data_IF_053219986868
#
_entry.id   IF_053219986868
#
_cell.length_a   1.000
_cell.length_b   1.000
_cell.length_c   1.000
_cell.angle_alpha   90.00
_cell.angle_beta   90.00
_cell.angle_gamma   90.00
#
_symmetry.space_group_name_H-M   'P 1'
#
loop_
_entity.id
_entity.type
_entity.pdbx_description
1 polymer ?
#
# COMPACT_ATOMS: atom_id res chain seq x y z
N UNK A 1 9.19 19.85 22.82
CA UNK A 1 9.06 19.77 21.57
C UNK A 1 9.59 18.77 20.60
N UNK A 2 8.32 17.77 20.21
CA UNK A 2 8.23 16.35 19.87
C UNK A 2 8.44 16.69 18.02
N UNK A 3 9.50 16.21 17.80
CA UNK A 3 10.18 16.68 16.57
C UNK A 3 9.74 15.23 16.16
N UNK A 4 8.44 15.33 15.30
CA UNK A 4 7.75 14.14 14.45
C UNK A 4 9.19 13.55 13.05
N UNK A 5 9.42 11.99 13.93
CA UNK A 5 10.51 11.09 13.23
C UNK A 5 9.86 11.48 11.37
N UNK A 6 10.55 11.86 10.69
CA UNK A 6 9.88 11.79 9.31
C UNK A 6 9.98 10.29 9.24
N UNK A 7 8.54 9.18 8.70
CA UNK A 7 8.34 8.04 8.80
C UNK A 7 9.34 7.23 7.39
N UNK A 8 10.31 6.83 7.54
CA UNK A 8 11.09 6.17 6.59
C UNK A 8 10.49 4.83 6.23
N UNK A 9 10.13 4.74 4.75
CA UNK A 9 9.58 3.07 4.54
C UNK A 9 10.93 2.39 4.26
N UNK A 10 10.74 1.17 4.64
CA UNK A 10 11.90 0.24 4.43
C UNK A 10 11.44 -0.02 2.61
N UNK A 11 13.17 -0.32 2.77
CA UNK A 11 13.45 -0.18 1.26
C UNK A 11 13.10 -1.79 1.09
N UNK A 12 13.38 -1.88 -0.27
CA UNK A 12 12.70 -3.75 -0.89
C UNK A 12 14.18 -4.11 -0.44
N UNK A 13 15.40 -4.27 -0.37
CA UNK A 13 16.61 -5.06 0.42
C UNK A 13 16.36 -5.39 1.98
N UNK A 14 15.86 -4.10 2.31
CA UNK A 14 15.96 -4.43 3.99
C UNK A 14 14.62 -5.32 4.50
N UNK A 15 12.92 -5.38 3.70
CA UNK A 15 12.61 -6.17 3.73
C UNK A 15 12.58 -7.74 3.11
N UNK A 16 13.55 -7.96 2.37
CA UNK A 16 14.28 -9.47 1.66
C UNK A 16 14.77 -9.84 3.00
N UNK A 17 16.24 -9.01 3.30
CA UNK A 17 16.79 -8.90 4.69
C UNK A 17 15.80 -9.69 5.98
N UNK A 18 14.82 -8.41 6.52
CA UNK A 18 13.88 -8.98 7.16
C UNK A 18 13.10 -10.33 7.21
N UNK A 19 12.69 -11.16 6.04
CA UNK A 19 12.17 -12.28 5.24
C UNK A 19 13.19 -13.35 5.61
N UNK A 20 14.60 -13.21 4.98
CA UNK A 20 15.90 -14.46 5.66
C UNK A 20 16.10 -14.66 6.93
N UNK A 21 15.79 -13.49 7.61
CA UNK A 21 16.33 -13.97 8.48
C UNK A 21 15.17 -14.57 10.00
N UNK A 22 13.96 -13.74 9.41
CA UNK A 22 12.76 -14.70 9.88
C UNK A 22 12.63 -16.13 9.34
N UNK A 23 12.52 -16.70 7.94
CA UNK A 23 12.81 -17.95 7.69
C UNK A 23 13.98 -18.25 8.05
N UNK A 24 15.11 -18.46 8.38
CA UNK A 24 15.91 -19.08 9.06
C UNK A 24 15.78 -18.95 10.49
N UNK A 25 14.94 -18.59 10.88
CA UNK A 25 14.51 -18.45 12.49
C UNK A 25 14.76 -17.75 13.86
N UNK A 26 15.43 -16.90 13.20
CA UNK A 26 15.66 -15.67 14.02
C UNK A 26 14.34 -14.67 14.71
N UNK A 27 14.39 -14.63 16.10
CA UNK A 27 13.17 -13.80 16.88
C UNK A 27 13.09 -12.06 16.40
N UNK A 28 12.35 -11.69 16.36
CA UNK A 28 12.28 -10.19 15.73
C UNK A 28 13.20 -9.22 16.91
N UNK A 29 13.32 -9.91 17.82
CA UNK A 29 14.56 -8.76 18.78
C UNK A 29 15.52 -9.09 18.08
N UNK A 30 16.07 -10.41 17.72
CA UNK A 30 17.37 -10.51 17.27
C UNK A 30 17.47 -9.71 15.54
N UNK A 31 16.80 -9.68 15.05
CA UNK A 31 16.31 -8.98 13.65
C UNK A 31 16.80 -7.84 13.68
N UNK A 32 16.11 -7.30 15.22
CA UNK A 32 15.83 -5.58 15.01
C UNK A 32 17.46 -5.04 15.26
N UNK A 33 17.79 -5.97 16.28
CA UNK A 33 19.49 -5.58 16.71
C UNK A 33 20.45 -5.77 15.82
N UNK A 34 20.36 -6.61 14.50
CA UNK A 34 21.06 -6.90 13.55
C UNK A 34 20.91 -6.00 12.77
N UNK A 35 19.51 -5.48 12.04
CA UNK A 35 19.05 -4.41 11.52
C UNK A 35 19.13 -3.42 11.62
N UNK A 36 19.24 -2.88 12.38
CA UNK A 36 19.04 -1.38 13.54
C UNK A 36 17.81 -1.04 13.18
N UNK A 37 16.50 -1.97 12.96
CA UNK A 37 14.95 -1.31 12.14
C UNK A 37 14.06 -1.72 13.63
N UNK A 38 13.44 -0.81 14.13
CA UNK A 38 12.34 -0.96 15.42
C UNK A 38 11.66 -2.72 15.14
N UNK A 39 11.73 -3.01 15.91
CA UNK A 39 11.00 -4.00 16.60
C UNK A 39 9.51 -4.64 16.24
N UNK A 40 8.71 -3.03 16.32
CA UNK A 40 7.43 -2.81 15.38
C UNK A 40 7.24 -2.99 14.37
N UNK A 41 8.59 -2.51 13.68
CA UNK A 41 8.47 -2.00 12.09
C UNK A 41 8.30 -3.95 11.34
N UNK A 42 9.14 -4.39 11.91
CA UNK A 42 9.84 -5.98 11.37
C UNK A 42 8.48 -6.58 11.88
N UNK A 43 7.59 -6.91 12.88
CA UNK A 43 6.50 -7.71 13.23
C UNK A 43 5.37 -6.86 12.21
N UNK A 44 4.99 -5.59 12.06
CA UNK A 44 4.78 -5.02 10.87
C UNK A 44 4.79 -5.66 9.67
N UNK A 45 5.48 -5.87 9.12
CA UNK A 45 6.66 -6.48 8.14
C UNK A 45 6.14 -7.76 8.14
N UNK A 46 6.61 -8.45 8.77
CA UNK A 46 5.84 -10.26 8.67
C UNK A 46 4.57 -10.52 9.18
N UNK A 47 3.65 -9.67 9.46
CA UNK A 47 1.97 -9.81 9.63
C UNK A 47 1.71 -9.41 8.19
N UNK A 48 2.59 -8.07 7.29
CA UNK A 48 2.10 -8.45 5.90
C UNK A 48 2.28 -9.07 4.65
N UNK A 49 3.58 -9.89 5.04
CA UNK A 49 3.62 -11.27 4.61
C UNK A 49 2.94 -11.79 4.98
N UNK A 50 2.75 -12.30 5.97
CA UNK A 50 1.60 -13.91 6.32
C UNK A 50 0.41 -13.34 6.18
N UNK A 51 -0.11 -12.50 5.91
CA UNK A 51 -1.55 -12.03 5.76
C UNK A 51 -1.85 -12.21 4.15
N UNK A 52 -1.36 -12.00 3.73
CA UNK A 52 -1.39 -11.93 1.88
C UNK A 52 -1.32 -13.51 2.02
N UNK A 53 -2.40 -14.39 1.62
CA UNK A 53 -2.35 -15.89 1.17
C UNK A 53 -1.75 -16.26 -0.11
N UNK A 54 -0.49 -15.69 -0.43
CA UNK A 54 0.21 -15.77 -2.13
C UNK A 54 1.30 -14.93 -1.84
N UNK A 55 2.46 -15.51 -2.78
CA UNK A 55 3.69 -14.53 -3.29
C UNK A 55 3.66 -13.09 -3.05
N UNK A 56 4.27 -12.14 -2.32
CA UNK A 56 3.37 -11.33 -1.87
C UNK A 56 4.43 -10.45 -2.69
N UNK A 57 4.20 -10.02 -3.70
CA UNK A 57 4.40 -8.67 -4.60
C UNK A 57 5.72 -7.59 -3.73
N UNK A 58 6.81 -7.75 -3.95
CA UNK A 58 8.58 -7.33 -2.80
C UNK A 58 8.01 -5.29 -3.17
N UNK A 59 7.19 -4.93 -4.05
CA UNK A 59 6.54 -3.33 -4.33
C UNK A 59 4.87 -3.09 -3.55
N UNK A 60 4.72 -2.20 -2.93
CA UNK A 60 4.21 -1.60 -2.65
C UNK A 60 3.05 -1.79 -3.37
N UNK A 61 1.45 -2.73 -3.66
CA UNK A 61 0.13 -2.41 -4.33
C UNK A 61 -0.51 -1.11 -3.57
N UNK A 62 -0.46 -0.14 -5.51
CA UNK A 62 -0.72 0.47 -5.17
C UNK A 62 -2.24 0.62 -4.45
N UNK A 63 -2.29 1.48 -3.74
CA UNK A 63 -3.84 1.45 -2.71
C UNK A 63 -4.89 1.89 -3.70
N UNK A 64 -6.30 0.77 -3.66
CA UNK A 64 -7.15 1.22 -4.69
C UNK A 64 -7.84 2.54 -4.72
N UNK A 65 -7.24 3.98 -3.84
CA UNK A 65 -7.65 5.09 -3.96
C UNK A 65 -8.67 4.91 -3.16
N UNK A 66 -9.50 6.49 -3.03
CA UNK A 66 -10.93 6.55 -2.81
C UNK A 66 -11.81 6.25 -3.43
N UNK A 67 -12.93 5.47 -3.22
CA UNK A 67 -14.03 5.19 -4.31
C UNK A 67 -14.77 6.44 -4.48
N UNK A 68 -14.55 6.54 -6.16
CA UNK A 68 -15.14 7.76 -7.21
C UNK A 68 -16.61 8.19 -6.07
N UNK A 69 -16.93 9.32 -5.87
CA UNK A 69 -17.94 9.82 -5.71
C UNK A 69 -19.55 9.67 -6.24
N UNK A 70 -19.20 9.65 -7.74
CA UNK A 70 -20.13 8.90 -8.18
C UNK A 70 -20.20 7.48 -8.71
N UNK A 71 -21.23 6.94 -8.62
CA UNK A 71 -21.42 5.57 -8.97
C UNK A 71 -21.50 5.66 -10.80
N UNK A 72 -20.62 3.94 -11.43
CA UNK A 72 -20.66 3.77 -12.46
C UNK A 72 -21.80 4.35 -13.41
N UNK A 73 -22.88 3.98 -12.81
CA UNK A 73 -24.59 4.34 -13.75
C UNK A 73 -24.49 6.08 -13.71
N UNK A 74 -24.98 6.38 -12.71
CA UNK A 74 -24.73 7.81 -12.41
C UNK A 74 -23.63 8.83 -13.44
N UNK A 75 -22.96 8.00 -13.71
CA UNK A 75 -21.33 8.52 -14.52
C UNK A 75 -22.13 8.66 -15.66
N UNK A 76 -22.51 7.82 -16.07
CA UNK A 76 -22.83 7.44 -17.73
C UNK A 76 -23.82 8.52 -17.79
N UNK A 77 -25.32 8.43 -17.04
CA UNK A 77 -26.23 9.25 -17.60
C UNK A 77 -25.68 10.65 -17.65
N UNK A 78 -24.81 10.83 -16.27
CA UNK A 78 -24.58 12.66 -16.62
C UNK A 78 -23.54 12.64 -17.84
N UNK A 79 -22.52 11.69 -18.24
CA UNK A 79 -22.17 12.12 -19.47
C UNK A 79 -23.00 12.12 -20.65
N UNK A 80 -24.49 11.39 -21.24
CA UNK A 80 -24.84 11.13 -21.82
C UNK A 80 -25.78 12.35 -22.07
N UNK A 81 -26.40 12.71 -21.15
CA UNK A 81 -27.27 14.13 -20.74
C UNK A 81 -26.29 15.44 -21.12
N UNK A 82 -24.78 15.29 -20.51
CA UNK A 82 -23.56 16.47 -20.97
C UNK A 82 -23.66 16.65 -22.76
N UNK A 83 -23.70 14.96 -23.38
CA UNK A 83 -23.08 15.28 -24.42
C UNK A 83 -24.25 15.33 -25.95
N UNK A 84 -26.19 14.73 -25.11
CA UNK A 84 -27.23 15.22 -25.95
C UNK A 84 -27.60 16.89 -26.17
N UNK A 85 -27.10 17.49 -25.26
CA UNK A 85 -27.02 18.47 -24.29
C UNK A 85 -26.13 19.70 -25.45
N UNK A 86 -24.94 19.23 -25.50
CA UNK A 86 -24.29 19.82 -26.77
C UNK A 86 -24.22 19.24 -28.23
N UNK A 87 -25.20 18.56 -28.53
CA UNK A 87 -25.11 18.49 -29.45
C UNK A 87 -27.14 19.15 -30.40
N UNK A 88 -27.28 19.59 -29.19
CA UNK A 88 -28.89 20.23 -29.37
C UNK A 88 -28.67 21.84 -29.57
N UNK A 89 -27.40 22.09 -28.67
CA UNK A 89 -26.62 23.74 -28.97
C UNK A 89 -25.61 23.79 -30.47
N UNK A 90 -25.87 22.88 -30.97
CA UNK A 90 -24.74 22.79 -32.28
C UNK A 90 -25.99 23.25 -33.54
N UNK A 91 -27.21 22.68 -33.53
CA UNK A 91 -28.05 22.97 -34.45
C UNK A 91 -29.03 24.29 -34.11
#
# INVERSE_FOLDING_TARGET
>A
MTISTPCRHLTRDERLQILTLYNAGHGNRQISRQLGISEATIRRTIRSFNAASGPVPLTPTKSKGRRPFIDTPTRRRLILHATLNAEQRRK
#
